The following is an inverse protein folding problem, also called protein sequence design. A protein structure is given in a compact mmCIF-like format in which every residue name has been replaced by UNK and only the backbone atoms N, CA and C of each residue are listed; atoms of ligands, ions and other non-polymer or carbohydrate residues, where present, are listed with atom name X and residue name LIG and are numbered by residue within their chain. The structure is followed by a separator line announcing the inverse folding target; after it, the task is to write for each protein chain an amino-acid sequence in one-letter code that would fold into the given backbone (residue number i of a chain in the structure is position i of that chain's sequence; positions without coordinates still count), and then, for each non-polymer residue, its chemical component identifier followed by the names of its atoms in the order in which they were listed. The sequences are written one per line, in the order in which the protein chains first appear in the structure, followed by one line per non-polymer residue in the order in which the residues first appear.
data_IF_254172515265
#
_entry.id   IF_254172515265
#
_cell.length_a   1.000
_cell.length_b   1.000
_cell.length_c   1.000
_cell.angle_alpha   90.00
_cell.angle_beta   90.00
_cell.angle_gamma   90.00
#
_symmetry.space_group_name_H-M   'P 1'
#
loop_
_entity.id
_entity.type
_entity.pdbx_description
1 polymer ?
#
# COMPACT_ATOMS: atom_id res chain seq x y z
N UNK A 1 -35.37 -12.99 4.23
CA UNK A 1 -34.10 -12.95 3.47
C UNK A 1 -33.26 -11.99 4.20
N UNK A 2 -32.18 -12.92 5.05
CA UNK A 2 -31.60 -12.09 5.66
C UNK A 2 -30.12 -11.91 5.08
N UNK A 3 -30.36 -10.31 5.19
CA UNK A 3 -28.89 -9.41 5.03
C UNK A 3 -27.57 -9.73 5.73
N UNK A 4 -26.91 -10.31 4.61
CA UNK A 4 -25.37 -11.04 5.61
C UNK A 4 -24.73 -9.02 5.85
N UNK A 5 -24.48 -8.97 6.56
CA UNK A 5 -24.01 -8.02 7.48
C UNK A 5 -22.84 -8.43 6.67
N UNK A 6 -21.75 -7.51 6.15
CA UNK A 6 -20.24 -7.96 5.76
C UNK A 6 -19.71 -7.94 7.13
N UNK A 7 -18.96 -8.92 7.31
CA UNK A 7 -17.86 -9.56 8.21
C UNK A 7 -17.15 -8.29 8.58
N UNK A 8 -17.29 -7.25 9.37
CA UNK A 8 -16.04 -6.11 9.78
C UNK A 8 -14.58 -6.42 9.68
N UNK A 9 -14.47 -6.34 8.02
CA UNK A 9 -13.12 -6.96 7.27
C UNK A 9 -11.75 -5.76 7.76
N UNK A 10 -11.02 -6.06 8.22
CA UNK A 10 -9.93 -4.85 9.24
C UNK A 10 -9.54 -4.46 8.04
N UNK A 11 -9.26 -2.56 8.39
CA UNK A 11 -9.12 -1.66 6.85
C UNK A 11 -7.82 -2.24 6.68
N UNK A 12 -7.71 -2.22 4.85
CA UNK A 12 -6.58 -2.98 3.70
C UNK A 12 -6.23 -1.53 2.97
N UNK A 13 -5.12 -1.08 3.27
CA UNK A 13 -4.33 0.12 2.28
C UNK A 13 -3.90 -0.15 1.29
N UNK A 14 -3.24 0.68 0.26
CA UNK A 14 -2.28 0.56 -0.19
C UNK A 14 -1.89 2.19 -0.30
N UNK A 15 -0.35 2.20 -0.87
CA UNK A 15 0.57 3.25 -0.53
C UNK A 15 1.62 2.82 0.18
N UNK A 16 2.23 4.17 0.44
CA UNK A 16 3.05 4.17 1.21
C UNK A 16 3.16 5.68 2.01
N UNK A 17 3.62 5.11 3.57
CA UNK A 17 3.83 6.33 4.78
C UNK A 17 5.32 7.03 4.49
N UNK A 18 4.92 8.29 4.31
CA UNK A 18 6.54 9.23 3.78
C UNK A 18 6.23 10.36 5.50
N UNK A 19 6.90 10.49 5.34
CA UNK A 19 6.74 12.29 6.47
C UNK A 19 7.14 13.43 5.62
N UNK A 20 6.31 14.53 5.74
CA UNK A 20 6.43 15.42 5.27
C UNK A 20 7.48 16.37 6.12
N UNK A 21 8.05 17.22 5.73
CA UNK A 21 8.54 18.03 6.35
C UNK A 21 8.60 19.57 5.45
N UNK A 22 7.76 20.25 6.57
CA UNK A 22 7.50 21.80 5.86
C UNK A 22 8.12 23.17 6.69
N UNK A 23 8.52 24.26 6.18
CA UNK A 23 9.12 25.35 6.74
C UNK A 23 7.72 26.25 7.01
N UNK A 24 6.95 26.39 7.39
CA UNK A 24 5.68 27.54 7.72
C UNK A 24 6.13 28.96 7.47
N UNK A 25 7.09 29.44 7.47
CA UNK A 25 7.50 31.03 7.09
C UNK A 25 7.32 31.75 8.45
N UNK A 26 6.77 31.48 9.41
CA UNK A 26 6.61 32.53 10.41
C UNK A 26 7.22 32.71 11.32
N UNK A 27 7.55 33.81 11.75
CA UNK A 27 9.08 34.56 12.42
C UNK A 27 9.32 33.70 13.54
N UNK A 28 7.87 33.63 14.40
CA UNK A 28 7.83 33.17 15.99
C UNK A 28 7.36 31.85 15.50
N UNK A 29 7.64 30.73 14.37
CA UNK A 29 7.50 29.06 14.57
C UNK A 29 8.88 28.69 14.60
N UNK A 30 8.86 27.32 15.42
CA UNK A 30 10.10 26.82 15.66
C UNK A 30 11.00 26.11 14.68
N UNK A 31 10.20 26.24 13.56
CA UNK A 31 10.82 25.80 11.79
C UNK A 31 11.57 26.61 11.24
N UNK A 32 11.75 28.23 12.01
CA UNK A 32 12.20 28.77 11.71
C UNK A 32 13.75 29.51 12.55
N UNK A 33 13.66 28.38 13.71
CA UNK A 33 15.14 28.20 14.02
C UNK A 33 15.69 26.66 13.93
N UNK A 34 15.44 26.04 12.94
CA UNK A 34 15.66 25.00 12.60
C UNK A 34 14.94 23.58 12.65
N UNK A 35 14.44 23.69 13.30
CA UNK A 35 13.46 22.73 13.99
C UNK A 35 12.06 22.48 12.57
N UNK A 36 11.92 21.91 11.50
CA UNK A 36 10.59 21.88 10.72
C UNK A 36 9.55 20.81 11.30
N UNK A 37 8.67 21.64 10.51
CA UNK A 37 7.18 20.39 10.83
C UNK A 37 7.29 19.12 10.49
N UNK A 38 6.93 18.40 10.68
CA UNK A 38 7.02 17.02 10.54
C UNK A 38 5.54 16.65 10.59
N UNK A 39 5.00 16.13 10.04
CA UNK A 39 3.63 15.71 9.75
C UNK A 39 3.55 14.40 8.44
N UNK A 40 3.23 13.27 9.33
CA UNK A 40 3.08 12.21 8.39
C UNK A 40 1.98 12.18 7.65
N UNK A 41 2.17 11.34 6.42
CA UNK A 41 1.52 11.03 4.67
C UNK A 41 1.29 10.36 4.20
N UNK A 42 0.12 9.21 4.02
CA UNK A 42 -0.13 8.18 2.90
C UNK A 42 0.03 8.77 1.96
N UNK A 43 1.09 8.83 0.62
CA UNK A 43 0.98 8.47 -0.65
C UNK A 43 0.53 7.06 -1.31
N UNK A 44 -0.67 7.68 -1.90
CA UNK A 44 -1.27 6.19 -2.52
C UNK A 44 -1.35 6.78 -4.25
N UNK A 45 -1.44 5.79 -5.58
CA UNK A 45 -1.77 5.85 -6.60
C UNK A 45 -3.37 5.87 -6.01
N UNK A 46 -4.10 6.28 -6.96
CA UNK A 46 -5.53 6.24 -7.52
C UNK A 46 -5.75 6.48 -8.85
N UNK A 47 -7.05 5.77 -9.55
CA UNK A 47 -7.05 6.53 -10.97
C UNK A 47 -6.00 6.84 -11.87
N UNK A 48 -5.02 6.15 -11.61
CA UNK A 48 -3.18 6.23 -12.69
C UNK A 48 -2.60 7.45 -11.93
N UNK A 49 -3.19 8.69 -10.78
CA UNK A 49 -2.85 9.34 -10.07
C UNK A 49 -2.34 9.46 -8.99
N UNK A 50 -0.84 10.11 -8.52
CA UNK A 50 -0.42 9.74 -7.16
C UNK A 50 -0.73 10.66 -6.41
N UNK A 51 -1.46 10.36 -5.56
CA UNK A 51 -2.31 11.16 -4.12
C UNK A 51 -1.79 11.35 -3.03
N UNK A 52 -1.65 12.35 -2.31
CA UNK A 52 -1.01 12.21 -0.86
C UNK A 52 -1.93 12.96 0.04
N UNK A 53 -2.55 12.13 1.29
CA UNK A 53 -3.62 12.25 2.55
C UNK A 53 -2.36 12.31 3.36
N UNK A 54 -2.43 13.61 3.90
CA UNK A 54 -1.83 14.06 5.35
C UNK A 54 -2.87 13.38 6.17
N UNK A 55 -1.91 12.59 7.74
CA UNK A 55 -2.49 11.97 8.52
C UNK A 55 -1.76 12.62 10.36
N UNK A 56 -2.92 12.57 10.93
CA UNK A 56 -2.58 12.77 12.50
C UNK A 56 -1.89 11.52 12.78
N UNK A 57 -0.77 11.77 13.71
CA UNK A 57 -0.17 10.94 14.67
C UNK A 57 -0.84 9.81 14.92
N UNK A 58 -2.52 9.71 15.66
CA UNK A 58 -3.21 8.91 15.81
C UNK A 58 -3.32 7.61 14.61
N UNK A 59 -3.24 8.37 13.87
CA UNK A 59 -4.04 7.21 12.34
C UNK A 59 -3.01 6.83 11.64
N UNK A 60 -1.89 6.83 12.41
CA UNK A 60 -0.22 6.49 11.38
C UNK A 60 -0.30 4.98 11.74
N UNK A 61 -0.75 4.54 13.35
CA UNK A 61 -0.56 3.43 14.07
C UNK A 61 -1.76 2.17 12.96
N UNK A 62 -2.83 2.70 12.52
CA UNK A 62 -4.10 2.01 12.10
C UNK A 62 -3.56 1.99 10.65
N UNK A 63 -2.73 3.14 9.91
CA UNK A 63 -2.51 3.30 8.70
C UNK A 63 -1.52 1.86 8.53
N UNK A 64 -0.67 1.89 8.74
CA UNK A 64 0.28 1.35 9.02
C UNK A 64 -0.11 -0.27 9.26
N UNK A 65 -0.66 -0.81 10.06
CA UNK A 65 -1.08 -2.16 9.99
C UNK A 65 -2.26 -2.26 8.84
N UNK A 66 -2.79 -1.07 8.13
CA UNK A 66 -3.16 -1.40 7.00
C UNK A 66 -2.75 -1.45 5.80
N UNK A 67 -1.69 -1.16 5.70
CA UNK A 67 -0.93 -1.26 4.70
C UNK A 67 -0.16 -2.51 4.97
N UNK A 68 0.55 -3.27 6.53
CA UNK A 68 1.02 -4.34 6.05
C UNK A 68 0.18 -5.52 5.51
N UNK A 69 -0.89 -5.44 6.14
CA UNK A 69 -2.36 -6.25 5.49
C UNK A 69 -2.28 -6.07 4.28
N UNK A 70 -2.03 -5.57 3.33
CA UNK A 70 -1.94 -4.96 1.71
C UNK A 70 -0.81 -5.83 1.37
N UNK A 71 0.14 -5.26 1.89
CA UNK A 71 1.28 -6.06 1.14
C UNK A 71 1.18 -7.67 1.41
N UNK A 72 1.31 -8.29 2.38
CA UNK A 72 0.99 -9.28 2.73
C UNK A 72 -0.16 -10.03 2.10
N UNK A 73 -1.36 -9.58 1.92
CA UNK A 73 -2.02 -10.24 0.64
C UNK A 73 -1.45 -10.04 -0.86
N UNK A 74 -0.97 -9.16 -0.71
CA UNK A 74 -0.37 -8.70 -2.02
C UNK A 74 0.66 -10.25 -2.67
N UNK A 75 1.80 -10.13 -1.93
CA UNK A 75 2.91 -11.23 -1.72
C UNK A 75 2.13 -13.07 -2.04
N UNK A 76 0.82 -13.25 -1.26
CA UNK A 76 0.22 -14.50 -1.39
C UNK A 76 -0.23 -14.09 -2.69
N UNK A 77 -0.74 -13.14 -3.25
CA UNK A 77 -1.15 -13.19 -4.59
C UNK A 77 -0.69 -13.49 -5.69
N UNK A 78 0.84 -12.40 -5.44
CA UNK A 78 1.77 -12.97 -6.75
C UNK A 78 2.56 -14.09 -6.68
N UNK A 79 2.62 -14.64 -5.41
CA UNK A 79 3.01 -16.07 -5.22
C UNK A 79 2.12 -16.90 -5.91
N UNK A 80 0.55 -17.35 -5.96
CA UNK A 80 -0.24 -17.42 -6.36
C UNK A 80 -0.03 -17.71 -7.92
N UNK A 81 0.07 -16.12 -8.63
CA UNK A 81 0.02 -15.89 -10.05
C UNK A 81 1.54 -16.12 -10.44
N UNK A 82 2.68 -16.63 -9.53
CA UNK A 82 4.08 -16.98 -10.43
C UNK A 82 3.51 -18.47 -10.49
N UNK A 83 3.11 -18.98 -9.16
CA UNK A 83 2.94 -20.76 -9.42
C UNK A 83 1.90 -20.91 -10.58
N UNK A 84 0.92 -20.48 -11.05
CA UNK A 84 0.23 -20.66 -12.22
C UNK A 84 1.00 -20.42 -13.47
N UNK A 85 1.72 -19.48 -13.58
CA UNK A 85 2.65 -19.01 -15.43
C UNK A 85 3.46 -20.43 -14.51
N UNK A 86 4.23 -20.65 -13.98
CA UNK A 86 5.33 -21.80 -14.30
C UNK A 86 4.43 -23.24 -14.79
N UNK A 87 3.43 -23.47 -14.12
CA UNK A 87 2.92 -24.30 -14.26
C UNK A 87 2.03 -24.54 -15.83
N UNK A 88 2.06 -23.53 -16.39
CA UNK A 88 1.13 -23.13 -17.69
C UNK A 88 2.89 -22.91 -19.15
N UNK A 89 3.53 -22.51 -18.25
CA UNK A 89 4.92 -22.75 -19.14
C UNK A 89 5.66 -24.11 -19.26
N UNK A 90 5.27 -25.10 -18.34
CA UNK A 90 5.54 -26.31 -18.08
C UNK A 90 4.72 -27.09 -18.94
N UNK A 91 3.47 -26.39 -18.73
CA UNK A 91 2.81 -27.49 -19.81
C UNK A 91 2.94 -26.86 -20.99
N UNK A 92 3.29 -25.78 -22.06
CA UNK A 92 3.71 -25.53 -22.99
C UNK A 92 5.27 -26.04 -23.40
N UNK A 93 6.27 -26.16 -22.43
CA UNK A 93 7.41 -26.87 -22.85
C UNK A 93 7.08 -28.25 -23.17
N UNK A 94 6.01 -29.02 -22.58
CA UNK A 94 6.32 -30.32 -22.93
C UNK A 94 5.24 -30.83 -24.11
N UNK A 95 4.18 -30.15 -24.64
CA UNK A 95 3.64 -29.89 -25.74
C UNK A 95 4.48 -29.50 -26.82
N UNK A 96 5.62 -28.83 -27.25
CA UNK A 96 6.56 -28.37 -28.00
C UNK A 96 7.47 -29.71 -28.09
N UNK A 97 7.57 -30.40 -27.03
CA UNK A 97 8.92 -31.60 -27.25
C UNK A 97 7.90 -32.38 -27.89
N UNK A 98 6.86 -32.76 -27.31
CA UNK A 98 6.10 -34.22 -28.40
C UNK A 98 5.51 -33.77 -29.72
N UNK A 99 5.82 -32.39 -30.20
CA UNK A 99 5.33 -32.27 -31.31
C UNK A 99 6.95 -32.00 -32.48
N UNK A 100 7.90 -33.05 -31.76
CA UNK A 100 9.50 -32.56 -32.75
C UNK A 100 9.81 -33.89 -32.40
#
# INVERSE_FOLDING_TARGET
MACIAPRSRPLVLRGTLTTFRRRCGKATCRCAQGEPHESPALVFTEGGRTKTLTLSEKEVAEVTAALARYEAAKEELDAAANAGLAKLRGRRQSRRGERQ
#
